data_IF_010608899908
#
_entry.id   IF_010608899908
#
_cell.length_a   1.000
_cell.length_b   1.000
_cell.length_c   1.000
_cell.angle_alpha   90.00
_cell.angle_beta   90.00
_cell.angle_gamma   90.00
#
_symmetry.space_group_name_H-M   'P 1'
#
loop_
_entity.id
_entity.type
_entity.pdbx_description
1 polymer ?
#
# COMPACT_ATOMS: atom_id res chain seq x y z
N UNK A 1 -3.68 -15.76 -17.82
CA UNK A 1 -3.31 -14.60 -17.11
C UNK A 1 -3.53 -14.70 -15.62
N UNK A 2 -4.48 -14.82 -14.84
CA UNK A 2 -4.34 -15.61 -13.43
C UNK A 2 -3.63 -16.49 -13.02
N UNK A 3 -3.10 -17.72 -13.91
CA UNK A 3 -2.23 -18.26 -13.40
C UNK A 3 -0.55 -17.48 -13.31
N UNK A 4 -0.52 -16.29 -14.07
CA UNK A 4 0.79 -15.68 -14.10
C UNK A 4 1.20 -14.96 -13.28
N UNK A 5 -0.31 -14.29 -12.88
CA UNK A 5 -0.44 -12.76 -11.69
C UNK A 5 -0.21 -13.77 -10.73
N UNK A 6 -0.66 -15.04 -10.13
CA UNK A 6 -0.80 -15.68 -9.06
C UNK A 6 0.90 -16.26 -8.49
N UNK A 7 1.54 -17.03 -9.90
CA UNK A 7 2.85 -17.16 -9.46
C UNK A 7 3.63 -16.03 -9.24
N UNK A 8 3.71 -14.88 -9.41
CA UNK A 8 4.33 -13.64 -9.42
C UNK A 8 3.73 -13.36 -7.87
N UNK A 9 2.84 -13.39 -7.72
CA UNK A 9 2.60 -12.36 -6.24
C UNK A 9 3.34 -14.08 -5.46
N UNK A 10 3.09 -15.26 -5.90
CA UNK A 10 3.93 -16.49 -4.21
C UNK A 10 5.33 -16.11 -4.41
N UNK A 11 5.79 -15.54 -5.48
CA UNK A 11 7.75 -15.69 -5.46
C UNK A 11 8.09 -14.23 -4.94
N UNK A 12 7.18 -13.12 -4.60
CA UNK A 12 7.26 -11.96 -4.30
C UNK A 12 6.53 -11.96 -2.46
N UNK A 13 5.80 -12.53 -2.33
CA UNK A 13 5.48 -12.95 -0.69
C UNK A 13 6.34 -12.88 0.48
N UNK A 14 6.98 -13.89 0.09
CA UNK A 14 8.13 -14.18 0.72
C UNK A 14 9.07 -13.04 1.31
N UNK A 15 9.94 -13.10 0.30
CA UNK A 15 10.81 -11.23 0.37
C UNK A 15 10.19 -10.22 0.91
N UNK A 16 8.85 -10.13 0.20
CA UNK A 16 7.85 -8.63 1.30
C UNK A 16 7.52 -8.97 2.60
N UNK A 17 7.27 -9.96 2.97
CA UNK A 17 6.96 -10.51 4.30
C UNK A 17 8.78 -10.60 5.39
N UNK A 18 9.48 -10.92 4.78
CA UNK A 18 11.08 -10.80 5.15
C UNK A 18 11.37 -9.13 5.56
N UNK A 19 10.79 -8.17 4.57
CA UNK A 19 10.94 -6.89 4.67
C UNK A 19 10.53 -6.20 5.63
N UNK A 20 9.65 -7.03 5.83
CA UNK A 20 8.24 -6.31 6.79
C UNK A 20 8.62 -6.15 8.61
N UNK A 21 9.02 -7.68 8.42
CA UNK A 21 9.44 -8.48 9.75
C UNK A 21 10.29 -7.49 9.87
N UNK A 22 11.15 -6.88 9.51
CA UNK A 22 13.14 -6.54 9.93
C UNK A 22 12.86 -4.95 9.92
N UNK A 23 11.52 -4.41 9.55
CA UNK A 23 11.46 -3.17 9.37
C UNK A 23 10.90 -2.80 11.04
N UNK A 24 11.13 -1.52 11.25
CA UNK A 24 10.80 -1.20 12.66
C UNK A 24 9.21 0.05 12.47
N UNK A 25 8.95 0.79 11.05
CA UNK A 25 8.27 1.35 10.82
C UNK A 25 8.04 1.15 9.49
N UNK A 26 6.55 1.42 9.21
CA UNK A 26 5.66 0.57 7.56
C UNK A 26 5.26 1.48 6.75
N UNK A 27 5.42 2.83 6.20
CA UNK A 27 4.57 3.25 5.56
C UNK A 27 3.69 3.02 4.24
N UNK A 28 3.08 2.97 4.19
CA UNK A 28 2.24 2.67 2.51
C UNK A 28 1.29 3.62 2.24
N UNK A 29 1.74 4.06 0.79
CA UNK A 29 1.15 5.46 0.09
C UNK A 29 0.93 5.05 -1.35
N UNK A 30 -0.29 5.62 -1.93
CA UNK A 30 -0.50 5.52 -3.41
C UNK A 30 -0.10 6.65 -4.19
N UNK A 31 -0.92 7.38 -5.03
CA UNK A 31 -0.67 8.67 -5.29
C UNK A 31 -1.39 10.10 -5.40
N UNK A 32 -0.72 11.08 -5.71
CA UNK A 32 -1.71 12.27 -5.09
C UNK A 32 -2.99 12.26 -5.63
N UNK A 33 -3.58 13.25 -5.09
CA UNK A 33 -5.19 13.03 -5.64
C UNK A 33 -5.70 11.30 -5.27
N UNK A 34 -5.25 10.63 -4.41
CA UNK A 34 -5.73 9.46 -3.87
C UNK A 34 -7.39 8.52 -4.43
N UNK A 35 -7.37 8.00 -5.54
CA UNK A 35 -8.65 7.56 -5.60
C UNK A 35 -9.19 6.26 -4.52
N UNK A 36 -10.02 5.75 -4.95
CA UNK A 36 -10.81 4.13 -4.56
C UNK A 36 -9.71 3.42 -4.39
N UNK A 37 -8.96 3.52 -5.54
CA UNK A 37 -8.06 1.93 -5.47
C UNK A 37 -6.89 2.15 -4.77
N UNK A 38 -6.09 3.99 -4.81
CA UNK A 38 -5.12 4.34 -4.48
C UNK A 38 -5.08 4.13 -2.30
N UNK A 39 -6.14 4.26 -2.14
CA UNK A 39 -6.36 4.45 -1.00
C UNK A 39 -6.95 3.04 -0.12
N UNK A 40 -7.61 1.91 -0.88
CA UNK A 40 -8.09 0.85 -0.74
C UNK A 40 -6.91 -0.53 -1.01
N UNK A 41 -6.33 -0.26 -1.79
CA UNK A 41 -5.18 -0.86 -1.80
C UNK A 41 -3.58 -0.22 -0.56
N UNK A 42 -3.97 0.82 -0.26
CA UNK A 42 -2.91 1.25 0.57
C UNK A 42 -3.28 0.66 2.23
N UNK A 43 -4.75 0.95 2.63
CA UNK A 43 -5.47 0.85 3.26
C UNK A 43 -5.55 -0.57 3.93
N UNK A 44 -5.72 -1.58 3.13
CA UNK A 44 -5.95 -3.20 2.97
C UNK A 44 -4.59 -4.15 3.39
N UNK A 45 -3.51 -3.50 2.96
CA UNK A 45 -2.24 -3.61 3.13
C UNK A 45 -1.41 -3.66 4.62
N UNK A 46 -1.63 -1.83 4.88
CA UNK A 46 -1.43 -1.16 6.10
C UNK A 46 -2.43 -2.36 7.28
N UNK A 47 -3.74 -2.56 7.23
CA UNK A 47 -4.38 -3.46 8.01
C UNK A 47 -3.65 -5.22 7.89
N UNK A 48 -3.61 -5.51 7.37
CA UNK A 48 -2.85 -7.23 7.12
C UNK A 48 -1.37 -6.83 7.66
N UNK A 49 -0.99 -5.62 7.91
CA UNK A 49 0.72 -5.84 8.34
C UNK A 49 0.59 -5.55 9.56
N UNK A 50 -0.58 -4.99 9.58
CA UNK A 50 -0.90 -4.67 11.36
C UNK A 50 -1.92 -5.80 12.12
N UNK A 51 -2.04 -6.46 11.75
CA UNK A 51 -2.65 -8.02 11.93
C UNK A 51 -1.57 -8.41 11.83
N UNK A 52 -0.43 -8.77 11.67
CA UNK A 52 0.77 -9.39 11.85
C UNK A 52 1.69 -8.91 12.88
N UNK A 53 1.81 -8.04 13.86
CA UNK A 53 1.83 -7.38 15.00
C UNK A 53 2.76 -6.22 14.53
N UNK A 54 2.63 -5.48 13.42
CA UNK A 54 3.65 -4.70 13.08
C UNK A 54 3.31 -3.36 13.16
N UNK A 55 4.59 -2.04 13.23
CA UNK A 55 3.32 -0.89 13.32
C UNK A 55 3.73 -0.35 11.91
N UNK A 56 2.67 0.13 11.19
CA UNK A 56 2.08 0.16 9.70
C UNK A 56 0.96 1.67 9.98
N UNK A 57 1.30 2.40 9.14
CA UNK A 57 0.21 3.43 8.68
C UNK A 57 0.09 3.91 6.91
N UNK A 58 -1.13 4.03 6.57
CA UNK A 58 -1.48 4.45 5.62
C UNK A 58 -1.12 5.70 5.36
N UNK A 59 -0.09 6.41 4.60
CA UNK A 59 0.08 7.74 4.03
C UNK A 59 -0.92 8.44 2.63
N UNK A 60 -2.37 9.17 3.84
CA UNK A 60 -2.75 10.15 2.28
C UNK A 60 -2.71 11.67 3.16
N UNK A 61 -2.90 12.69 1.72
CA UNK A 61 -3.12 14.02 2.18
C UNK A 61 -4.74 13.99 2.14
N UNK A 62 -5.53 14.04 3.16
CA UNK A 62 -6.77 13.75 3.27
C UNK A 62 -7.25 14.89 2.46
N UNK A 63 -7.04 16.33 2.33
CA UNK A 63 -7.62 17.65 1.33
C UNK A 63 -7.75 17.21 0.23
N UNK A 64 -6.80 16.30 -0.32
CA UNK A 64 -6.59 16.18 -1.72
C UNK A 64 -7.06 14.78 -2.66
N UNK A 65 -8.08 13.73 -1.35
CA UNK A 65 -7.97 13.14 -1.57
C UNK A 65 -9.42 12.86 -2.21
N UNK A 66 -9.38 12.09 -3.33
CA UNK A 66 -11.08 12.02 -4.23
C UNK A 66 -11.57 10.66 -3.35
N UNK A 67 -11.19 9.89 -2.48
CA UNK A 67 -11.49 9.07 -1.94
C UNK A 67 -11.73 9.15 -0.14
N UNK A 68 -12.29 10.61 0.45
CA UNK A 68 -12.45 10.79 1.81
C UNK A 68 -13.74 9.55 2.29
N UNK A 69 -14.36 9.24 1.35
CA UNK A 69 -15.71 8.87 1.80
C UNK A 69 -15.12 7.52 2.49
N UNK A 70 -14.24 6.95 1.46
CA UNK A 70 -13.62 5.52 2.23
C UNK A 70 -12.30 6.10 3.14
N UNK A 71 -11.84 7.14 3.09
CA UNK A 71 -11.15 7.30 4.48
C UNK A 71 -11.67 7.67 5.94
N UNK A 72 -13.28 7.90 5.73
CA UNK A 72 -14.15 8.88 6.60
C UNK A 72 -14.71 7.58 7.43
N UNK A 73 -14.59 6.06 6.57
CA UNK A 73 -15.02 4.82 7.06
C UNK A 73 -14.43 4.12 8.45
N UNK A 74 -13.16 4.77 8.47
CA UNK A 74 -11.74 4.57 9.45
C UNK A 74 -11.36 5.66 10.78
N UNK A 75 -12.28 5.98 11.05
CA UNK A 75 -11.97 7.19 12.12
C UNK A 75 -11.38 6.73 13.38
N UNK A 76 -10.72 8.13 13.68
CA UNK A 76 -9.53 7.93 15.06
C UNK A 76 -10.79 7.43 15.54
N UNK A 77 -10.27 6.51 16.90
CA UNK A 77 -10.45 6.13 17.70
C UNK A 77 -9.51 6.71 19.39
N UNK A 78 -10.24 7.32 19.97
CA UNK A 78 -9.22 8.00 21.10
C UNK A 78 -8.52 6.82 21.71
N UNK A 79 -7.55 6.63 22.08
CA UNK A 79 -6.49 5.74 23.31
C UNK A 79 -5.92 4.61 21.86
N UNK A 80 -6.31 4.59 20.64
CA UNK A 80 -6.04 3.51 19.03
C UNK A 80 -4.70 4.36 18.65
N UNK A 81 -4.14 4.05 17.94
CA UNK A 81 -2.88 3.85 16.63
C UNK A 81 -3.75 4.73 15.81
N UNK A 82 -3.76 5.89 15.10
CA UNK A 82 -4.33 6.08 13.54
C UNK A 82 -3.54 4.97 12.98
N UNK A 83 -5.02 5.00 11.77
CA UNK A 83 -4.84 4.21 10.90
C UNK A 83 -3.57 5.05 9.81
N UNK A 84 -4.45 6.46 9.49
CA UNK A 84 -3.35 7.02 8.78
C UNK A 84 -2.33 8.12 8.99
N UNK A 85 -1.47 8.54 8.44
CA UNK A 85 -0.48 9.27 8.84
C UNK A 85 -0.53 10.77 7.42
N UNK A 86 -0.61 12.04 7.99
CA UNK A 86 -0.58 13.16 6.89
C UNK A 86 0.94 12.63 6.26
N UNK A 87 1.29 12.96 4.88
CA UNK A 87 2.67 12.92 4.75
C UNK A 87 3.58 13.77 5.52
N UNK A 88 3.77 14.75 6.06
CA UNK A 88 4.50 15.89 7.04
C UNK A 88 4.50 14.73 8.23
N UNK A 89 3.95 14.31 8.69
CA UNK A 89 3.87 13.08 9.86
C UNK A 89 4.76 12.19 9.85
N UNK A 90 4.59 11.50 8.49
CA UNK A 90 5.25 10.26 8.01
C UNK A 90 6.96 10.55 7.72
N UNK A 91 7.15 11.60 7.38
CA UNK A 91 8.63 11.76 6.68
C UNK A 91 9.30 12.18 8.17
N UNK A 92 8.69 13.35 9.29
CA UNK A 92 9.05 13.18 10.79
C UNK A 92 9.55 11.92 11.34
N UNK A 93 8.78 10.86 11.01
CA UNK A 93 8.62 9.80 11.77
C UNK A 93 9.59 8.65 11.27
N UNK A 94 9.54 8.87 10.02
CA UNK A 94 10.44 7.95 9.04
C UNK A 94 11.83 7.26 9.88
N UNK A 95 12.57 6.48 9.50
CA UNK A 95 13.95 5.69 10.41
C UNK A 95 14.79 5.25 9.10
N UNK A 96 15.97 5.02 9.53
CA UNK A 96 16.76 4.28 8.65
C UNK A 96 16.40 2.46 8.42
N UNK A 97 15.64 2.52 9.17
CA UNK A 97 14.78 1.07 8.96
C UNK A 97 13.35 0.59 8.88
N UNK A 98 13.09 2.01 8.39
CA UNK A 98 11.88 2.15 7.82
C UNK A 98 11.31 1.52 6.33
N UNK A 99 10.35 1.05 6.27
CA UNK A 99 10.20 0.24 5.03
C UNK A 99 8.51 1.45 4.04
N UNK A 100 9.24 1.92 2.98
CA UNK A 100 7.87 2.74 2.18
C UNK A 100 7.50 1.46 1.33
N UNK A 101 6.35 1.06 1.40
CA UNK A 101 5.39 0.69 0.36
C UNK A 101 4.85 1.52 -0.97
N UNK A 102 4.60 1.64 -1.62
CA UNK A 102 3.80 2.77 -2.68
C UNK A 102 2.87 1.51 -3.94
N UNK A 103 1.88 1.76 -3.33
CA UNK A 103 0.81 1.43 -4.20
C UNK A 103 -0.28 2.28 -5.44
N UNK A 104 -0.38 1.48 -6.19
CA UNK A 104 -1.21 1.93 -7.28
C UNK A 104 -0.46 2.81 -8.26
N UNK A 105 0.59 2.80 -8.05
CA UNK A 105 1.77 3.91 -9.29
C UNK A 105 3.04 3.00 -8.82
N UNK A 106 3.62 3.79 -9.88
CA UNK A 106 5.27 3.53 -10.47
C UNK A 106 5.72 4.95 -10.86
N UNK A 107 5.15 5.76 -10.87
CA UNK A 107 5.35 6.83 -11.54
C UNK A 107 5.62 8.30 -10.02
N UNK A 108 7.16 7.90 -10.05
CA UNK A 108 8.03 8.78 -9.35
C UNK A 108 7.37 10.53 -9.40
N UNK A 109 6.49 11.09 -10.35
CA UNK A 109 6.16 12.12 -10.50
C UNK A 109 4.95 12.68 -10.10
N UNK A 110 4.17 11.35 -9.40
CA UNK A 110 2.62 11.31 -8.91
C UNK A 110 2.06 10.59 -7.96
N UNK A 111 3.61 10.42 -7.31
CA UNK A 111 3.48 9.58 -5.65
C UNK A 111 2.94 10.69 -4.56
N UNK A 112 2.67 10.04 -3.84
CA UNK A 112 1.10 11.05 -2.76
C UNK A 112 2.77 11.94 -1.96
N UNK A 113 3.77 11.54 -2.05
CA UNK A 113 4.94 12.25 -1.41
C UNK A 113 6.20 11.99 -1.71
N UNK A 114 6.80 12.75 -2.76
CA UNK A 114 7.92 12.68 -3.00
C UNK A 114 9.16 13.04 -1.95
N UNK A 115 9.26 13.90 -1.35
CA UNK A 115 10.10 14.01 0.14
C UNK A 115 9.91 12.52 0.47
N UNK A 116 9.08 12.24 1.02
CA UNK A 116 8.89 10.62 1.90
C UNK A 116 9.87 9.43 1.27
N UNK A 117 9.14 9.26 -0.37
CA UNK A 117 10.46 8.82 -1.08
C UNK A 117 11.94 8.78 -1.35
N UNK A 118 11.83 10.23 -1.55
CA UNK A 118 13.24 10.24 -1.42
C UNK A 118 14.39 10.02 -0.12
N UNK A 119 13.76 10.49 0.86
CA UNK A 119 14.24 10.01 2.51
C UNK A 119 13.87 8.43 2.79
N UNK A 120 13.44 7.37 2.26
CA UNK A 120 13.08 6.27 2.23
C UNK A 120 14.12 5.58 2.09
N UNK A 121 14.63 5.15 3.19
CA UNK A 121 15.92 3.83 2.10
C UNK A 121 15.08 2.49 1.32
N UNK A 122 14.21 1.83 1.65
CA UNK A 122 13.73 0.69 1.52
C UNK A 122 12.43 1.08 0.80
N UNK A 123 12.56 1.20 -0.42
CA UNK A 123 11.14 1.33 -1.13
C UNK A 123 10.88 -0.23 -1.84
N UNK A 124 9.62 -0.60 -1.62
CA UNK A 124 8.51 -1.17 -2.32
C UNK A 124 7.50 -0.87 -3.34
N UNK A 125 7.55 -1.38 -4.45
CA UNK A 125 6.24 -0.92 -5.43
C UNK A 125 5.43 -1.66 -5.70
N UNK A 126 3.62 -1.64 -5.84
CA UNK A 126 2.96 -2.65 -5.88
C UNK A 126 2.17 -2.43 -6.95
N UNK A 127 1.69 -2.43 -8.60
CA UNK A 127 1.35 -0.97 -9.26
C UNK A 127 0.76 -2.07 -10.49
N UNK A 128 -0.40 -1.96 -10.90
CA UNK A 128 -0.72 -2.42 -12.24
C UNK A 128 -0.72 -1.66 -13.35
N UNK A 129 -0.63 -0.40 -13.27
CA UNK A 129 -0.42 0.24 -14.40
C UNK A 129 0.66 0.28 -15.63
N UNK A 130 0.15 0.36 -16.56
CA UNK A 130 1.20 -0.17 -17.85
C UNK A 130 2.45 0.95 -18.03
N UNK A 131 3.48 0.00 -17.88
CA UNK A 131 4.60 0.81 -17.29
C UNK A 131 5.36 2.08 -18.04
N UNK A 132 5.92 2.92 -17.32
CA UNK A 132 6.28 4.28 -18.14
C UNK A 132 7.63 3.86 -18.42
N UNK A 133 7.86 5.21 -19.43
CA UNK A 133 9.36 5.69 -19.33
C UNK A 133 9.85 5.77 -17.95
N UNK A 134 9.04 6.80 -16.98
CA UNK A 134 9.82 7.53 -15.87
C UNK A 134 8.99 6.78 -15.13
N UNK A 135 9.94 5.33 -14.72
CA UNK A 135 9.55 5.05 -13.32
C UNK A 135 10.38 4.75 -12.17
N UNK A 136 9.90 4.25 -10.83
CA UNK A 136 10.50 3.83 -9.52
C UNK A 136 11.86 2.56 -10.11
N UNK A 137 13.05 2.94 -10.43
CA UNK A 137 13.75 2.15 -10.54
C UNK A 137 14.70 1.50 -9.72
N UNK A 138 14.69 2.34 -8.39
CA UNK A 138 15.23 1.53 -7.12
C UNK A 138 14.69 1.21 -6.20
N UNK A 139 13.50 0.49 -6.36
CA UNK A 139 12.64 -0.15 -5.32
C UNK A 139 13.42 -1.41 -5.53
N UNK A 140 13.36 -2.22 -3.85
CA UNK A 140 14.06 -3.68 -3.69
C UNK A 140 13.23 -4.59 -4.22
N UNK A 141 11.84 -4.37 -4.04
CA UNK A 141 10.84 -5.39 -4.56
C UNK A 141 10.04 -4.13 -5.86
N UNK A 142 9.90 -4.56 -7.03
CA UNK A 142 9.33 -4.17 -7.85
C UNK A 142 8.16 -4.87 -8.54
N UNK A 143 6.70 -5.09 -8.01
CA UNK A 143 6.03 -5.97 -8.32
C UNK A 143 4.69 -5.59 -8.99
N UNK A 144 5.24 -5.47 -10.32
CA UNK A 144 4.18 -5.30 -11.16
C UNK A 144 3.24 -5.71 -12.41
N UNK A 145 2.25 -5.88 -12.35
CA UNK A 145 1.51 -6.82 -12.53
C UNK A 145 0.03 -5.99 -14.35
N UNK A 146 0.73 -5.67 -15.01
CA UNK A 146 -0.36 -4.75 -15.46
C UNK A 146 -1.59 -5.79 -16.49
N UNK A 147 -1.47 -6.90 -16.05
CA UNK A 147 -3.25 -7.84 -16.36
C UNK A 147 -3.76 -7.95 -14.92
N UNK A 148 -3.32 -7.16 -13.75
CA UNK A 148 -4.15 -6.78 -12.92
C UNK A 148 -5.50 -5.83 -13.29
N UNK A 149 -6.40 -5.56 -12.68
CA UNK A 149 -7.27 -5.10 -12.93
C UNK A 149 -7.26 -3.97 -11.51
N UNK A 150 -6.59 -3.79 -10.63
CA UNK A 150 -6.15 -2.79 -9.91
C UNK A 150 -5.55 -3.39 -8.88
N UNK A 151 -4.55 -2.75 -8.38
CA UNK A 151 -3.88 -2.64 -7.22
C UNK A 151 -4.38 -3.19 -5.73
N UNK A 152 -5.53 -3.31 -5.20
CA UNK A 152 -6.48 -3.57 -4.31
C UNK A 152 -6.27 -5.03 -4.91
N UNK A 153 -6.52 -5.48 -6.08
CA UNK A 153 -6.81 -6.80 -6.72
C UNK A 153 -5.25 -7.68 -6.20
N UNK A 154 -4.48 -6.61 -6.53
CA UNK A 154 -3.10 -7.46 -6.58
C UNK A 154 -2.45 -7.22 -4.42
N UNK A 155 -2.58 -6.36 -4.11
CA UNK A 155 -2.98 -6.39 -2.51
C UNK A 155 -3.88 -7.57 -1.44
N UNK A 156 -5.34 -8.32 -2.28
CA UNK A 156 -5.70 -9.01 -1.70
C UNK A 156 -4.92 -10.41 -2.31
N UNK A 157 -4.68 -10.60 -3.44
CA UNK A 157 -3.44 -12.12 -3.57
C UNK A 157 -2.36 -12.22 -2.54
N UNK A 158 -1.73 -10.86 -2.35
CA UNK A 158 -0.33 -11.00 -1.41
C UNK A 158 -0.97 -11.25 -0.62
N UNK A 159 -2.15 -10.87 0.63
CA UNK A 159 -2.49 -11.00 1.98
C UNK A 159 -2.84 -12.38 2.20
N UNK A 160 -3.23 -13.05 1.00
CA UNK A 160 -3.09 -14.44 1.23
C UNK A 160 -2.05 -15.53 1.56
N UNK A 161 -1.34 -14.98 1.22
CA UNK A 161 0.32 -15.46 1.57
C UNK A 161 0.68 -15.45 2.86
N UNK A 162 0.31 -14.23 3.96
CA UNK A 162 0.26 -13.45 5.39
C UNK A 162 -0.22 -14.19 6.63
N UNK A 163 -0.54 -15.81 6.18
CA UNK A 163 -1.15 -16.67 6.99
C UNK A 163 -2.10 -16.13 8.07
N UNK A 164 -2.98 -16.82 9.02
CA UNK A 164 -4.18 -16.39 9.40
C UNK A 164 -3.80 -15.47 10.10
N UNK A 165 -2.99 -15.07 10.69
CA UNK A 165 -2.34 -13.45 11.34
C UNK A 165 -2.67 -12.21 10.88
N UNK A 166 -2.53 -12.34 9.57
CA UNK A 166 -2.57 -11.36 8.57
C UNK A 166 -3.83 -11.00 8.02
N UNK A 167 -4.68 -12.32 8.01
CA UNK A 167 -6.21 -12.38 7.69
C UNK A 167 -6.50 -10.87 8.05
N UNK A 168 -7.58 -9.75 6.63
CA UNK A 168 -8.38 -9.27 7.41
C UNK A 168 -9.81 -9.02 7.61
N UNK A 169 -10.08 -8.11 8.83
CA UNK A 169 -11.78 -8.76 9.40
C UNK A 169 -12.66 -7.76 8.24
N UNK A 170 -13.66 -8.27 8.08
CA UNK A 170 -14.90 -8.12 7.63
C UNK A 170 -14.62 -6.43 6.86
N UNK A 171 -14.23 -5.37 8.52
CA UNK A 171 -14.63 -3.95 7.91
C UNK A 171 -13.35 -3.36 7.25
N UNK A 172 -11.82 -4.38 7.50
CA UNK A 172 -10.64 -4.04 6.99
C UNK A 172 -10.92 -4.80 5.66
N UNK A 173 -11.14 -5.50 5.15
CA UNK A 173 -11.49 -5.85 3.75
C UNK A 173 -12.29 -5.61 2.58
N UNK A 174 -13.35 -4.62 3.43
CA UNK A 174 -14.43 -3.62 2.29
C UNK A 174 -13.54 -2.40 2.05
N UNK A 175 -12.26 -1.78 2.24
CA UNK A 175 -12.02 -1.52 1.67
C UNK A 175 -11.43 -1.73 0.01
N UNK A 176 -10.24 -3.22 0.32
CA UNK A 176 -10.15 -3.30 -1.08
C UNK A 176 -11.31 -4.14 -2.51
N UNK A 177 -12.49 -4.03 -1.68
CA UNK A 177 -13.43 -4.49 -2.61
C UNK A 177 -14.55 -3.20 -3.09
N UNK A 178 -14.06 -1.55 -2.07
CA UNK A 178 -14.26 -0.81 -2.74
C UNK A 178 -12.65 -0.23 -3.89
N UNK A 179 -11.80 -0.15 -4.15
CA UNK A 179 -11.22 -0.06 -4.61
C UNK A 179 -10.92 -0.94 -6.25
N UNK A 180 -11.28 -2.39 -6.08
CA UNK A 180 -11.52 -3.25 -6.94
C UNK A 180 -12.59 -2.94 -7.84
N UNK A 181 -13.84 -2.11 -7.64
CA UNK A 181 -14.70 -1.76 -8.09
C UNK A 181 -15.10 -0.67 -8.60
N UNK A 182 -14.09 0.58 -8.28
CA UNK A 182 -13.66 1.59 -9.20
C UNK A 182 -13.26 1.38 -10.67
N UNK A 183 -12.09 0.38 -10.64
CA UNK A 183 -11.15 -0.27 -11.97
C UNK A 183 -12.00 -1.29 -12.69
N UNK A 184 -13.48 -1.53 -12.44
CA UNK A 184 -14.31 -2.29 -13.39
C UNK A 184 -15.27 -1.55 -13.81
N UNK A 185 -15.16 -0.17 -13.73
CA UNK A 185 -16.43 0.30 -14.37
C UNK A 185 -15.89 1.35 -15.44
#
# INVERSE_FOLDING_TARGET
VERHTKAKTRIIANPLLELVDNADRIFIMGHKYSDLDSVGSSVGLTCAIRNLGKSAWAVCDYSTSLAKVLIDRFPHVDGEEPLFREPSDAIEELTDNSLLIICDTHNPLIIESKELYEKAKKVVVIDHHRKMVNYIDNAVIFHHEPYASSASEMVTELIQYFGEAGKLRAGQAECLLAGMMLDTK
#
